data_IF_491185847663
#
_entry.id   IF_491185847663
#
_cell.length_a   1.000
_cell.length_b   1.000
_cell.length_c   1.000
_cell.angle_alpha   90.00
_cell.angle_beta   90.00
_cell.angle_gamma   90.00
#
_symmetry.space_group_name_H-M   'P 1'
#
loop_
_entity.id
_entity.type
_entity.pdbx_description
1 polymer ?
#
# COMPACT_ATOMS: atom_id res chain seq x y z
N UNK A 1 38.25 22.36 22.20
CA UNK A 1 37.86 22.74 20.64
C UNK A 1 36.46 21.79 20.49
N UNK A 2 35.52 21.98 20.38
CA UNK A 2 34.19 21.39 19.48
C UNK A 2 34.13 20.43 19.25
N UNK A 3 32.94 19.17 19.17
CA UNK A 3 32.42 18.17 18.26
C UNK A 3 33.38 17.84 16.99
N UNK A 4 32.59 16.73 17.23
CA UNK A 4 31.93 15.74 15.61
C UNK A 4 33.26 16.08 14.88
N UNK A 5 32.78 14.13 13.91
CA UNK A 5 31.99 13.31 13.09
C UNK A 5 32.38 12.37 13.15
N UNK A 6 32.08 10.78 13.11
CA UNK A 6 31.98 9.97 11.94
C UNK A 6 31.27 10.49 10.36
N UNK A 7 32.01 9.84 9.66
CA UNK A 7 30.76 9.10 9.14
C UNK A 7 31.79 8.14 8.11
N UNK A 8 31.51 6.92 7.83
CA UNK A 8 31.77 5.90 6.32
C UNK A 8 30.70 4.17 7.04
N UNK A 9 29.67 4.16 6.13
CA UNK A 9 29.76 3.36 5.06
C UNK A 9 28.20 3.19 4.69
N UNK A 10 28.01 3.58 3.76
CA UNK A 10 26.92 3.36 2.42
C UNK A 10 25.07 3.02 2.87
N UNK A 11 25.38 4.12 2.20
CA UNK A 11 23.84 4.39 1.77
C UNK A 11 24.24 3.80 0.57
N UNK A 12 23.11 2.60 0.14
CA UNK A 12 22.69 2.44 -1.45
C UNK A 12 21.56 2.21 -1.58
N UNK A 13 19.95 3.08 -1.61
CA UNK A 13 19.10 3.38 -2.08
C UNK A 13 19.19 2.69 -3.21
N UNK A 14 18.42 1.82 -3.48
CA UNK A 14 17.96 1.16 -5.15
C UNK A 14 17.29 2.32 -6.03
N UNK A 15 17.49 3.37 -6.74
CA UNK A 15 17.12 3.88 -7.82
C UNK A 15 15.48 2.91 -8.70
N UNK A 16 15.11 2.50 -8.17
CA UNK A 16 14.46 1.49 -8.92
C UNK A 16 12.77 1.53 -8.55
N UNK A 17 12.38 2.35 -7.66
CA UNK A 17 10.90 2.93 -6.92
C UNK A 17 10.59 3.91 -7.52
N UNK A 18 11.42 4.86 -8.46
CA UNK A 18 11.02 6.07 -9.38
C UNK A 18 11.36 5.89 -10.04
N UNK A 19 11.03 4.85 -10.73
CA UNK A 19 10.86 4.30 -12.41
C UNK A 19 9.57 4.09 -12.92
N UNK A 20 8.14 3.83 -12.46
CA UNK A 20 7.03 3.77 -12.81
C UNK A 20 6.00 3.53 -12.10
N UNK A 21 5.61 4.89 -11.73
CA UNK A 21 4.29 5.35 -11.95
C UNK A 21 3.95 5.82 -13.53
N UNK A 22 4.97 5.68 -14.20
CA UNK A 22 5.11 6.03 -15.96
C UNK A 22 4.15 5.87 -16.78
N UNK A 23 2.57 5.57 -16.53
CA UNK A 23 1.50 5.65 -16.85
C UNK A 23 0.87 6.32 -16.84
N UNK A 24 1.00 7.35 -15.89
CA UNK A 24 0.03 8.78 -15.46
C UNK A 24 -0.23 9.95 -16.49
N UNK A 25 -0.29 8.89 -17.87
CA UNK A 25 -0.36 9.95 -18.85
C UNK A 25 -0.98 9.05 -20.10
N UNK A 26 -1.91 8.31 -19.83
CA UNK A 26 -2.86 7.52 -21.04
C UNK A 26 -4.47 7.52 -20.52
N UNK A 27 -5.16 7.80 -21.55
CA UNK A 27 -6.53 8.36 -21.58
C UNK A 27 -7.40 7.51 -20.54
N UNK A 28 -8.08 8.85 -19.66
CA UNK A 28 -9.26 7.93 -18.65
C UNK A 28 -10.35 6.86 -18.41
N UNK A 29 -9.89 6.11 -20.14
CA UNK A 29 -11.10 4.55 -19.71
C UNK A 29 -9.92 3.47 -19.46
N UNK A 30 -9.11 3.57 -18.93
CA UNK A 30 -8.30 2.35 -18.53
C UNK A 30 -8.02 2.27 -16.98
N UNK A 31 -8.34 3.30 -16.50
CA UNK A 31 -8.39 3.27 -15.08
C UNK A 31 -9.12 2.12 -13.71
N UNK A 32 -10.84 2.12 -14.36
CA UNK A 32 -11.18 1.00 -13.82
C UNK A 32 -10.76 -0.48 -13.93
N UNK A 33 -10.24 -0.97 -15.01
CA UNK A 33 -10.00 -2.41 -15.69
C UNK A 33 -8.97 -2.36 -14.35
N UNK A 34 -7.63 -1.59 -14.60
CA UNK A 34 -6.38 -1.50 -13.94
C UNK A 34 -6.60 -1.77 -11.88
N UNK A 35 -7.95 -1.10 -11.54
CA UNK A 35 -7.87 -0.55 -10.45
C UNK A 35 -8.34 -2.07 -9.86
N UNK A 36 -9.00 -2.92 -10.90
CA UNK A 36 -10.10 -4.11 -10.46
C UNK A 36 -8.71 -5.14 -10.54
N UNK A 37 -7.90 -5.34 -11.44
CA UNK A 37 -6.84 -6.01 -11.70
C UNK A 37 -5.77 -5.75 -10.04
N UNK A 38 -5.90 -4.69 -9.42
CA UNK A 38 -4.97 -4.86 -8.07
C UNK A 38 -6.25 -4.57 -6.80
N UNK A 39 -7.37 -5.10 -7.04
CA UNK A 39 -7.71 -5.57 -6.04
C UNK A 39 -7.32 -6.92 -5.36
N UNK A 40 -7.21 -7.00 -3.84
CA UNK A 40 -7.72 -8.53 -3.36
C UNK A 40 -8.72 -7.90 -2.37
N UNK A 41 -9.43 -9.53 -2.18
CA UNK A 41 -10.54 -9.48 -1.26
C UNK A 41 -9.46 -10.38 0.05
N UNK A 42 -10.15 -10.13 0.74
CA UNK A 42 -9.41 -10.62 2.41
C UNK A 42 -10.66 -10.94 3.35
N UNK A 43 -12.09 -10.37 2.16
CA UNK A 43 -13.43 -10.73 3.30
C UNK A 43 -14.59 -10.40 2.56
N UNK A 44 -15.57 -10.72 3.06
CA UNK A 44 -16.69 -10.12 2.31
C UNK A 44 -17.30 -8.77 1.84
N UNK A 45 -16.75 -7.78 2.63
CA UNK A 45 -16.45 -6.56 1.87
C UNK A 45 -14.91 -5.87 2.70
N UNK A 46 -14.20 -6.43 2.95
CA UNK A 46 -12.94 -6.30 3.09
C UNK A 46 -11.92 -6.51 1.77
N UNK A 47 -11.09 -5.02 1.33
CA UNK A 47 -10.15 -5.29 0.64
C UNK A 47 -8.68 -5.10 0.59
N UNK A 48 -7.79 -4.96 -0.31
CA UNK A 48 -6.65 -4.64 -0.12
C UNK A 48 -6.28 -4.30 -1.78
N UNK A 49 -6.25 -2.81 -1.85
CA UNK A 49 -5.97 -2.38 -3.33
C UNK A 49 -4.58 -1.61 -2.87
N UNK A 50 -3.83 -2.14 -4.47
CA UNK A 50 -2.81 -1.53 -4.64
C UNK A 50 -2.48 0.02 -5.68
N UNK A 51 -2.20 1.11 -5.10
CA UNK A 51 -2.86 2.47 -6.11
C UNK A 51 -1.32 3.39 -6.56
N UNK A 52 -1.42 3.82 -7.09
CA UNK A 52 -0.22 4.64 -7.56
C UNK A 52 -1.25 6.70 -7.42
N UNK A 53 -0.76 7.15 -6.06
CA UNK A 53 -1.37 8.41 -5.95
C UNK A 53 -0.30 9.22 -5.71
N UNK A 54 -0.52 10.31 -6.54
CA UNK A 54 0.18 11.44 -6.55
C UNK A 54 2.31 10.89 -6.93
N UNK A 55 2.13 9.99 -7.64
CA UNK A 55 3.40 9.54 -8.09
C UNK A 55 3.92 8.32 -6.73
N UNK A 56 3.45 8.04 -5.49
CA UNK A 56 3.60 6.81 -4.89
C UNK A 56 2.84 6.02 -4.57
N UNK A 57 2.92 4.79 -4.54
CA UNK A 57 2.62 3.55 -4.34
C UNK A 57 2.05 3.29 -2.98
N UNK A 58 0.67 3.37 -2.61
CA UNK A 58 0.01 2.82 -1.97
C UNK A 58 -0.72 1.67 -1.46
N UNK A 59 -1.11 0.91 -0.53
CA UNK A 59 -1.95 -0.43 -0.13
C UNK A 59 -2.56 -0.32 0.77
N UNK A 60 -3.45 0.57 -0.07
CA UNK A 60 -5.08 0.26 0.88
C UNK A 60 -5.69 -1.00 1.21
N UNK A 61 -5.84 -0.82 2.87
CA UNK A 61 -6.78 -1.91 3.10
C UNK A 61 -8.07 -1.78 3.93
N UNK A 62 -9.24 -1.68 3.52
CA UNK A 62 -10.16 -0.98 3.49
C UNK A 62 -11.52 -2.01 3.61
N UNK A 63 -12.68 -2.32 4.76
CA UNK A 63 -13.86 -1.83 4.13
C UNK A 63 -15.09 -1.25 3.92
N UNK A 64 -15.50 -1.62 2.98
CA UNK A 64 -16.68 -1.03 1.96
C UNK A 64 -17.97 -1.51 2.19
N UNK A 65 -18.75 -0.70 2.24
CA UNK A 65 -20.54 -0.30 2.19
C UNK A 65 -20.91 -0.50 0.78
N UNK A 66 -22.50 -1.39 1.29
CA UNK A 66 -23.27 -1.50 -0.27
C UNK A 66 -23.87 0.15 0.24
N UNK A 67 -24.31 1.17 -0.21
CA UNK A 67 -25.28 2.05 -0.15
C UNK A 67 -26.59 1.83 -0.71
N UNK A 68 -27.76 2.08 -0.52
CA UNK A 68 -29.12 2.08 -0.72
C UNK A 68 -29.68 1.78 -2.39
N UNK A 69 -28.77 2.20 -2.99
CA UNK A 69 -28.81 2.19 -4.92
C UNK A 69 -28.08 0.26 -5.23
N UNK A 70 -27.43 0.05 -4.25
CA UNK A 70 -26.70 -1.64 -4.01
C UNK A 70 -24.86 -0.85 -4.63
N UNK A 71 -24.42 -0.03 -4.75
CA UNK A 71 -23.48 0.70 -5.12
C UNK A 71 -21.96 0.34 -4.23
N UNK A 72 -21.46 -0.43 -4.31
CA UNK A 72 -20.23 -0.63 -3.36
C UNK A 72 -19.20 0.53 -2.96
N UNK A 73 -19.57 1.27 -2.09
CA UNK A 73 -18.11 2.41 -1.53
C UNK A 73 -17.61 2.15 -0.78
N UNK A 74 -16.29 3.00 -0.47
CA UNK A 74 -15.16 2.54 0.30
C UNK A 74 -15.44 3.22 1.70
N UNK A 75 -15.61 2.58 3.05
CA UNK A 75 -15.87 2.76 4.00
C UNK A 75 -15.20 3.56 4.68
N UNK A 76 -15.28 4.35 5.65
CA UNK A 76 -14.32 5.15 6.59
C UNK A 76 -13.09 4.27 7.55
N UNK A 77 -14.21 2.96 7.82
CA UNK A 77 -12.58 2.28 8.57
C UNK A 77 -11.47 1.48 7.23
N UNK A 78 -11.23 1.81 7.39
CA UNK A 78 -9.20 1.62 6.79
C UNK A 78 -8.19 1.91 6.56
N UNK A 79 -7.10 2.04 6.78
CA UNK A 79 -5.94 2.51 6.17
C UNK A 79 -4.83 2.22 4.58
N UNK A 80 -4.42 2.98 4.47
CA UNK A 80 -3.44 3.53 3.50
C UNK A 80 -1.95 3.48 4.22
N UNK A 81 -1.10 2.39 3.51
CA UNK A 81 0.19 2.45 3.52
C UNK A 81 1.05 2.79 2.89
N UNK A 82 1.80 3.17 2.59
CA UNK A 82 3.01 3.32 2.04
C UNK A 82 3.68 2.52 1.85
N UNK A 83 4.04 2.46 0.61
CA UNK A 83 5.19 0.89 0.43
C UNK A 83 6.39 0.61 1.37
N UNK A 84 6.30 1.68 1.83
CA UNK A 84 7.57 1.38 2.88
C UNK A 84 6.99 0.66 4.58
N UNK A 85 5.97 1.13 4.93
CA UNK A 85 4.99 0.66 5.84
C UNK A 85 4.51 -0.91 5.50
N UNK A 86 4.55 -1.51 4.37
CA UNK A 86 3.95 -2.72 4.12
C UNK A 86 5.16 -3.53 3.73
N UNK A 87 6.26 -2.87 3.30
CA UNK A 87 7.33 -3.70 3.67
C UNK A 87 7.62 -4.07 5.04
N UNK A 88 7.78 -3.18 6.15
CA UNK A 88 7.72 -3.67 7.44
C UNK A 88 6.89 -4.55 7.94
N UNK A 89 5.28 -4.10 7.75
CA UNK A 89 4.43 -5.34 8.06
C UNK A 89 4.69 -6.47 7.44
N UNK A 90 5.17 -6.75 6.32
CA UNK A 90 5.30 -8.11 5.88
C UNK A 90 6.82 -8.73 6.52
N UNK A 91 7.70 -7.82 7.13
CA UNK A 91 9.18 -8.27 8.12
C UNK A 91 8.38 -9.18 9.71
N UNK A 92 7.39 -8.43 9.84
CA UNK A 92 6.61 -8.77 11.03
C UNK A 92 5.54 -9.41 10.98
N UNK A 93 5.17 -10.19 9.99
CA UNK A 93 4.34 -11.07 9.48
C UNK A 93 4.58 -12.11 10.59
N UNK A 94 5.51 -13.03 10.45
CA UNK A 94 6.01 -14.44 10.94
C UNK A 94 5.68 -13.72 12.69
N UNK A 95 6.12 -12.96 13.29
CA UNK A 95 5.51 -12.29 14.36
C UNK A 95 4.00 -12.43 14.62
N UNK A 96 3.60 -11.93 13.98
CA UNK A 96 2.46 -11.56 14.10
C UNK A 96 1.37 -12.72 14.06
N UNK A 97 1.84 -13.93 13.15
CA UNK A 97 0.95 -15.25 12.86
C UNK A 97 1.42 -15.92 14.52
N UNK A 98 3.05 -15.77 14.79
CA UNK A 98 2.70 -16.48 15.94
C UNK A 98 2.07 -16.16 17.52
N UNK A 99 1.70 -14.73 17.49
CA UNK A 99 1.04 -14.25 18.10
C UNK A 99 -0.17 -14.84 17.64
N UNK A 100 -0.79 -14.69 16.90
CA UNK A 100 -2.17 -15.43 16.25
C UNK A 100 -3.22 -16.21 16.69
N UNK A 101 -1.57 -17.71 16.50
CA UNK A 101 -1.39 -18.90 17.53
C UNK A 101 -1.98 -18.99 18.77
N UNK A 102 -1.26 -18.06 19.37
CA UNK A 102 -1.42 -18.29 21.10
C UNK A 102 -3.34 -17.83 21.23
N UNK A 103 -3.58 -17.00 20.68
CA UNK A 103 -5.19 -16.38 20.83
C UNK A 103 -6.16 -17.61 20.27
#
# INVERSE_FOLDING_TARGET
KRKKEAPSKLEKRPRAEARRCKAAARPQGREEEEEEENMFQIGKMRYVRVSCFKGKVLVDIREFYEDKEGDTKPGRKGIALSAEQWNQLKEIVPDIDAAVKKF
#
